data_IF_303128232160
#
_entry.id   IF_303128232160
#
_cell.length_a   1.000
_cell.length_b   1.000
_cell.length_c   1.000
_cell.angle_alpha   90.00
_cell.angle_beta   90.00
_cell.angle_gamma   90.00
#
_symmetry.space_group_name_H-M   'P 1'
#
loop_
_entity.id
_entity.type
_entity.pdbx_description
1 polymer ?
#
# COMPACT_ATOMS: atom_id res chain seq x y z
N UNK A 1 -0.98 19.79 -8.39
CA UNK A 1 -1.97 18.50 -8.26
C UNK A 1 -2.86 18.26 -9.04
N UNK A 2 -1.98 17.18 -10.04
CA UNK A 2 -3.00 16.45 -10.52
C UNK A 2 -4.04 15.38 -10.00
N UNK A 3 -5.06 16.18 -9.38
CA UNK A 3 -6.12 15.25 -9.22
C UNK A 3 -6.19 13.97 -9.66
N UNK A 4 -6.16 12.75 -9.67
CA UNK A 4 -6.55 11.30 -10.11
C UNK A 4 -7.63 11.41 -11.07
N UNK A 5 -8.14 11.42 -12.33
CA UNK A 5 -9.06 11.81 -13.61
C UNK A 5 -9.98 10.89 -12.43
N UNK A 6 -11.23 11.63 -12.36
CA UNK A 6 -12.30 11.51 -12.05
C UNK A 6 -13.15 11.08 -13.63
N UNK A 7 -13.97 9.61 -13.60
CA UNK A 7 -14.22 9.60 -14.60
C UNK A 7 -15.55 9.50 -14.21
N UNK A 8 -16.54 10.57 -14.62
CA UNK A 8 -18.20 10.87 -14.81
C UNK A 8 -18.83 9.50 -15.43
N UNK A 9 -19.57 8.53 -14.80
CA UNK A 9 -20.15 7.59 -15.89
C UNK A 9 -21.97 8.04 -15.30
N UNK A 10 -22.03 7.94 -16.59
CA UNK A 10 -24.07 7.09 -16.13
C UNK A 10 -24.16 5.75 -16.62
N UNK A 11 -24.82 5.25 -15.20
CA UNK A 11 -24.93 3.64 -15.77
C UNK A 11 -27.14 3.36 -15.58
N UNK A 12 -27.32 2.41 -16.07
CA UNK A 12 -28.49 1.38 -15.58
C UNK A 12 -28.05 0.43 -15.32
N UNK A 13 -28.24 -0.47 -14.78
CA UNK A 13 -28.38 -1.77 -14.26
C UNK A 13 -29.83 -2.79 -14.79
N UNK A 14 -29.33 -3.39 -15.45
CA UNK A 14 -30.42 -4.52 -16.32
C UNK A 14 -29.72 -6.07 -15.96
N UNK A 15 -31.05 -6.73 -16.15
CA UNK A 15 -31.19 -8.09 -16.08
C UNK A 15 -31.21 -8.22 -17.88
N UNK A 16 -30.74 -10.11 -18.23
CA UNK A 16 -30.73 -10.08 -19.43
C UNK A 16 -32.14 -10.30 -19.97
N UNK A 17 -33.27 -10.84 -18.94
CA UNK A 17 -33.93 -11.02 -19.07
C UNK A 17 -35.11 -10.32 -18.82
N UNK A 18 -34.66 -8.80 -18.30
CA UNK A 18 -35.57 -7.63 -17.64
C UNK A 18 -34.45 -6.15 -18.23
N UNK A 19 -34.48 -6.03 -19.34
CA UNK A 19 -34.24 -4.73 -20.36
C UNK A 19 -35.48 -3.76 -19.75
N UNK A 20 -34.87 -2.93 -19.06
CA UNK A 20 -36.12 -1.28 -19.11
C UNK A 20 -36.10 -0.97 -20.39
N UNK A 21 -36.95 -0.38 -20.76
CA UNK A 21 -37.42 0.55 -21.77
C UNK A 21 -36.77 1.37 -21.87
N UNK A 22 -35.91 2.69 -20.96
CA UNK A 22 -34.99 3.10 -21.11
C UNK A 22 -33.64 2.59 -22.04
N UNK A 23 -33.46 1.54 -21.51
CA UNK A 23 -31.73 0.61 -21.79
C UNK A 23 -32.45 0.41 -23.35
N UNK A 24 -33.54 -0.19 -23.70
CA UNK A 24 -33.46 -0.57 -24.97
C UNK A 24 -33.77 0.67 -26.03
N UNK A 25 -34.46 1.42 -25.76
CA UNK A 25 -33.93 2.89 -26.25
C UNK A 25 -32.58 3.37 -26.52
N UNK A 26 -31.69 3.69 -25.74
CA UNK A 26 -30.19 3.95 -25.66
C UNK A 26 -29.75 2.75 -26.48
N UNK A 27 -29.57 1.78 -26.63
CA UNK A 27 -29.15 0.73 -27.28
C UNK A 27 -29.60 0.86 -28.58
N UNK A 28 -30.77 1.15 -28.70
CA UNK A 28 -31.58 1.04 -30.13
C UNK A 28 -31.09 2.32 -30.93
N UNK A 29 -30.93 3.17 -30.45
CA UNK A 29 -30.43 4.54 -30.32
C UNK A 29 -29.08 5.00 -30.85
N UNK A 30 -28.20 4.09 -30.25
CA UNK A 30 -27.07 3.93 -30.35
C UNK A 30 -26.33 2.97 -31.93
N UNK A 31 -26.89 1.69 -31.51
CA UNK A 31 -27.23 0.85 -32.73
C UNK A 31 -27.71 1.21 -33.97
N UNK A 32 -28.46 2.39 -34.55
CA UNK A 32 -29.05 3.02 -35.60
C UNK A 32 -28.51 3.99 -36.05
N UNK A 33 -27.44 5.11 -34.77
CA UNK A 33 -27.07 6.64 -35.22
C UNK A 33 -25.76 6.06 -35.86
N UNK A 34 -25.66 6.16 -36.94
CA UNK A 34 -24.31 6.23 -37.97
C UNK A 34 -23.65 8.00 -37.76
N UNK A 35 -23.53 7.89 -36.54
CA UNK A 35 -22.58 9.20 -36.82
C UNK A 35 -21.43 10.14 -35.83
N UNK A 36 -20.90 8.55 -35.14
CA UNK A 36 -20.05 8.66 -33.93
C UNK A 36 -19.34 7.29 -33.92
N UNK A 37 -18.79 6.68 -34.38
CA UNK A 37 -18.00 5.10 -34.37
C UNK A 37 -17.45 4.99 -32.41
N UNK A 38 -18.21 5.17 -31.90
CA UNK A 38 -18.09 4.70 -30.66
C UNK A 38 -18.16 3.45 -30.34
N UNK A 39 -16.80 2.37 -30.07
CA UNK A 39 -17.07 1.14 -30.44
C UNK A 39 -17.72 0.71 -28.79
N UNK A 40 -18.93 -0.16 -28.87
CA UNK A 40 -19.72 -0.92 -27.71
C UNK A 40 -18.58 -1.74 -27.35
N UNK A 41 -18.00 -1.52 -26.16
CA UNK A 41 -16.68 -2.53 -25.85
C UNK A 41 -17.41 -3.72 -24.90
N UNK A 42 -17.42 -4.88 -25.49
CA UNK A 42 -18.07 -6.03 -24.77
C UNK A 42 -16.52 -6.07 -23.40
N UNK A 43 -17.39 -6.09 -21.97
CA UNK A 43 -16.08 -6.37 -21.12
C UNK A 43 -16.84 -7.59 -20.28
N UNK A 44 -16.10 -8.74 -20.45
CA UNK A 44 -16.31 -9.77 -19.60
C UNK A 44 -16.06 -9.55 -18.20
N UNK A 45 -17.00 -10.00 -17.36
CA UNK A 45 -16.81 -10.11 -15.74
C UNK A 45 -17.84 -10.66 -15.01
N UNK A 46 -17.38 -11.36 -14.29
CA UNK A 46 -17.83 -12.72 -13.40
C UNK A 46 -19.16 -12.16 -12.53
N UNK A 47 -20.08 -12.41 -12.28
CA UNK A 47 -20.81 -12.13 -11.51
C UNK A 47 -20.98 -11.45 -10.24
N UNK A 48 -19.36 -11.66 -9.25
CA UNK A 48 -18.81 -11.12 -7.92
C UNK A 48 -18.73 -10.18 -8.24
N UNK A 49 -17.96 -9.71 -9.43
CA UNK A 49 -16.86 -8.35 -9.92
C UNK A 49 -18.18 -7.42 -10.43
N UNK A 50 -19.15 -8.10 -11.07
CA UNK A 50 -20.47 -7.13 -11.56
C UNK A 50 -20.95 -6.57 -10.37
N UNK A 51 -21.16 -7.44 -9.18
CA UNK A 51 -21.81 -6.59 -8.11
C UNK A 51 -20.74 -6.00 -7.05
N UNK A 52 -19.57 -6.02 -6.80
CA UNK A 52 -18.81 -5.10 -6.46
C UNK A 52 -18.86 -4.08 -7.29
N UNK A 53 -18.72 -3.68 -8.38
CA UNK A 53 -19.05 -2.58 -9.66
C UNK A 53 -20.19 -1.81 -9.08
N UNK A 54 -21.14 -2.52 -9.11
CA UNK A 54 -22.76 -1.64 -8.94
C UNK A 54 -22.54 -1.37 -7.27
N UNK A 55 -22.28 -2.07 -6.49
CA UNK A 55 -22.12 -1.50 -5.10
C UNK A 55 -20.94 -0.10 -5.19
N UNK A 56 -20.39 -0.03 -5.57
CA UNK A 56 -19.16 0.80 -5.89
C UNK A 56 -19.80 2.11 -6.66
N UNK A 57 -20.39 1.95 -7.30
CA UNK A 57 -21.09 3.17 -8.44
C UNK A 57 -22.47 3.73 -7.43
N UNK A 58 -23.11 2.61 -6.54
CA UNK A 58 -23.97 2.94 -5.42
C UNK A 58 -23.27 3.59 -4.88
N UNK A 59 -22.37 3.84 -4.09
CA UNK A 59 -21.92 4.12 -3.10
C UNK A 59 -21.18 5.94 -3.64
N UNK A 60 -20.55 6.12 -4.63
CA UNK A 60 -20.12 7.36 -5.22
C UNK A 60 -21.03 7.94 -5.69
N UNK A 61 -21.88 7.63 -6.41
CA UNK A 61 -23.50 8.73 -6.87
C UNK A 61 -24.12 9.51 -5.51
N UNK A 62 -23.98 8.81 -3.99
CA UNK A 62 -24.11 9.51 -3.11
C UNK A 62 -22.57 10.72 -2.64
N UNK A 63 -21.64 10.72 -3.09
CA UNK A 63 -21.10 11.86 -2.87
C UNK A 63 -20.57 13.04 -3.76
N UNK A 64 -21.90 12.71 -4.94
CA UNK A 64 -22.19 13.89 -6.13
C UNK A 64 -22.75 15.16 -5.24
N UNK A 65 -22.15 16.26 -5.30
CA UNK A 65 -23.34 17.66 -5.04
C UNK A 65 -24.22 17.43 -6.07
N UNK A 66 -25.21 17.89 -5.37
CA UNK A 66 -26.95 17.81 -5.95
C UNK A 66 -26.74 18.59 -6.78
N UNK A 67 -26.36 20.26 -7.08
CA UNK A 67 -25.73 21.25 -8.26
C UNK A 67 -25.48 20.21 -9.13
N UNK A 68 -24.34 19.19 -9.39
CA UNK A 68 -23.78 18.73 -10.96
C UNK A 68 -24.69 18.04 -11.24
N UNK A 69 -24.81 18.70 -12.83
CA UNK A 69 -25.67 17.91 -13.50
C UNK A 69 -25.22 18.26 -15.17
N UNK A 70 -24.11 17.02 -15.74
CA UNK A 70 -22.94 16.84 -16.76
C UNK A 70 -24.49 16.83 -18.16
N UNK A 71 -23.74 16.90 -19.11
CA UNK A 71 -24.69 16.98 -20.40
C UNK A 71 -25.25 15.73 -20.82
N UNK A 72 -26.55 14.86 -20.76
CA UNK A 72 -27.00 13.82 -20.91
C UNK A 72 -27.69 13.77 -22.44
N UNK A 73 -27.90 12.22 -23.22
CA UNK A 73 -28.74 11.80 -24.14
C UNK A 73 -29.90 12.06 -23.31
N UNK A 74 -31.09 11.96 -24.44
CA UNK A 74 -32.14 11.81 -24.01
C UNK A 74 -32.43 10.86 -23.42
N UNK A 75 -31.95 9.83 -24.00
CA UNK A 75 -31.96 8.40 -23.94
C UNK A 75 -31.34 8.09 -22.38
N UNK A 76 -30.38 8.99 -21.90
CA UNK A 76 -30.04 8.93 -20.76
C UNK A 76 -31.01 9.25 -19.21
N UNK A 77 -31.61 9.75 -19.46
CA UNK A 77 -32.56 10.58 -18.02
C UNK A 77 -32.98 9.98 -16.92
N UNK A 78 -33.12 8.44 -17.65
CA UNK A 78 -33.14 7.32 -16.35
C UNK A 78 -32.04 6.82 -15.44
N UNK A 79 -30.71 7.25 -16.39
CA UNK A 79 -29.42 6.62 -15.74
C UNK A 79 -29.26 7.50 -14.27
N UNK A 80 -28.40 6.17 -13.50
CA UNK A 80 -28.01 6.83 -12.48
C UNK A 80 -26.72 8.00 -12.63
N UNK A 81 -26.30 8.60 -12.21
CA UNK A 81 -24.59 9.30 -12.25
C UNK A 81 -24.51 9.04 -11.39
N UNK A 82 -22.98 8.42 -11.47
CA UNK A 82 -22.03 8.40 -10.44
C UNK A 82 -20.38 8.58 -11.34
N UNK A 83 -19.25 7.95 -10.61
CA UNK A 83 -18.24 8.61 -11.37
C UNK A 83 -17.28 7.28 -10.11
N UNK A 84 -16.16 6.64 -10.75
CA UNK A 84 -14.97 6.06 -10.69
C UNK A 84 -13.61 6.71 -10.27
N UNK A 85 -12.83 6.18 -9.01
CA UNK A 85 -11.85 6.53 -8.62
C UNK A 85 -11.35 5.17 -8.11
N UNK A 86 -9.94 5.34 -8.83
CA UNK A 86 -9.07 5.86 -9.74
C UNK A 86 -8.88 5.53 -11.30
N UNK A 87 -9.23 6.13 -11.96
CA UNK A 87 -9.34 5.56 -13.40
C UNK A 87 -7.76 4.71 -14.30
N UNK A 88 -6.98 4.78 -13.07
CA UNK A 88 -5.39 3.88 -13.33
C UNK A 88 -5.38 2.75 -12.03
N UNK A 89 -4.24 2.23 -12.08
CA UNK A 89 -3.53 1.30 -11.28
C UNK A 89 -2.87 2.35 -10.23
N UNK A 90 -4.00 2.07 -8.68
CA UNK A 90 -3.40 3.25 -7.84
C UNK A 90 -2.00 2.58 -7.94
N UNK A 91 -0.65 4.07 -7.85
CA UNK A 91 0.38 3.94 -7.55
C UNK A 91 0.76 3.12 -6.15
N UNK A 92 2.00 2.90 -5.64
CA UNK A 92 2.05 1.82 -4.00
C UNK A 92 1.70 3.18 -2.88
N UNK A 93 2.05 3.95 -2.89
CA UNK A 93 2.22 5.29 -2.27
C UNK A 93 0.10 5.46 -2.00
N UNK A 94 -0.54 5.25 -3.30
CA UNK A 94 -1.57 6.13 -3.01
C UNK A 94 -2.35 4.55 -2.32
N UNK A 95 -2.11 3.37 -2.74
CA UNK A 95 -2.69 2.02 -2.42
C UNK A 95 -2.32 2.19 -0.62
N UNK A 96 -1.38 2.37 -0.47
CA UNK A 96 -1.15 2.94 0.99
C UNK A 96 -1.57 3.59 1.63
N UNK A 97 -2.06 4.88 1.22
CA UNK A 97 -3.18 5.58 1.62
C UNK A 97 -4.24 5.07 2.35
N UNK A 98 -5.24 4.49 1.46
CA UNK A 98 -6.26 3.59 1.42
C UNK A 98 -6.64 2.43 2.27
N UNK A 99 -5.19 1.88 2.23
CA UNK A 99 -4.98 0.84 3.38
C UNK A 99 -4.45 1.14 4.89
N UNK A 100 -4.60 2.29 4.53
CA UNK A 100 -4.26 2.82 6.44
C UNK A 100 -5.46 2.86 7.24
N UNK A 101 -5.99 1.46 7.75
CA UNK A 101 -7.03 1.42 8.98
C UNK A 101 -6.38 2.32 10.42
N UNK A 102 -6.32 3.17 10.59
CA UNK A 102 -5.95 4.00 12.43
C UNK A 102 -6.58 3.33 13.21
N UNK A 103 -8.33 3.08 12.75
CA UNK A 103 -9.00 2.16 13.69
C UNK A 103 -9.45 0.89 13.57
N UNK A 104 -10.63 0.84 13.82
CA UNK A 104 -11.03 -0.65 14.14
C UNK A 104 -10.86 -1.66 12.71
N UNK A 105 -10.57 -2.45 13.02
CA UNK A 105 -10.32 -3.29 12.25
C UNK A 105 -11.37 -3.98 11.31
N UNK A 106 -12.21 -3.77 11.77
CA UNK A 106 -13.83 -4.30 11.67
C UNK A 106 -14.22 -3.46 11.10
N UNK A 107 -15.12 -2.13 11.77
CA UNK A 107 -15.71 -1.26 11.18
C UNK A 107 -15.09 0.29 11.15
N UNK A 108 -13.90 0.21 11.32
CA UNK A 108 -13.16 1.43 11.07
C UNK A 108 -13.13 3.03 11.53
N UNK A 109 -13.76 2.85 13.03
CA UNK A 109 -13.95 3.71 14.04
C UNK A 109 -12.99 3.55 14.95
N UNK A 110 -12.43 4.64 15.43
CA UNK A 110 -11.55 4.55 16.32
C UNK A 110 -11.31 3.80 17.05
N UNK A 111 -9.87 3.08 17.13
CA UNK A 111 -9.66 1.72 17.97
C UNK A 111 -9.36 2.25 19.41
N UNK A 112 -10.12 1.80 20.47
CA UNK A 112 -9.68 1.57 22.16
C UNK A 112 -8.87 1.06 22.46
N UNK A 113 -8.61 -0.18 22.01
CA UNK A 113 -7.50 -1.57 22.62
C UNK A 113 -7.27 -1.98 21.56
N UNK A 114 -6.31 -2.78 21.82
CA UNK A 114 -5.07 -4.00 21.00
C UNK A 114 -5.70 -5.26 21.23
N UNK A 115 -5.46 -6.31 20.26
CA UNK A 115 -5.61 -7.71 20.17
C UNK A 115 -4.15 -8.21 21.95
N UNK A 116 -4.98 -8.42 23.25
CA UNK A 116 -4.12 -8.47 24.56
C UNK A 116 -3.18 -9.77 23.76
N UNK A 117 -3.50 -10.27 22.96
CA UNK A 117 -2.07 -11.62 22.60
C UNK A 117 -1.27 -11.69 21.73
N UNK A 118 -1.54 -10.51 20.12
CA UNK A 118 -0.56 -10.63 19.62
C UNK A 118 -0.12 -8.46 19.66
N UNK A 119 -1.13 -7.64 19.90
CA UNK A 119 -0.60 -6.51 20.39
C UNK A 119 -0.61 -5.56 18.78
N UNK A 120 -1.12 -6.73 17.56
CA UNK A 120 -1.10 -5.88 16.22
C UNK A 120 -2.31 -5.40 15.87
N UNK A 121 -3.76 -5.96 15.84
CA UNK A 121 -4.90 -5.72 15.79
C UNK A 121 -5.66 -5.05 16.89
N UNK A 122 -6.23 -3.90 15.94
CA UNK A 122 -7.26 -2.92 17.32
C UNK A 122 -8.42 -2.96 16.71
N UNK A 123 -9.02 -2.75 17.71
CA UNK A 123 -10.95 -2.87 18.09
C UNK A 123 -11.05 -1.62 18.53
N UNK A 124 -12.28 -1.07 18.21
CA UNK A 124 -13.03 -0.43 19.13
C UNK A 124 -13.68 -1.13 20.36
N UNK A 125 -13.98 -2.26 20.69
CA UNK A 125 -14.29 -3.10 21.80
C UNK A 125 -13.96 -4.31 21.21
N UNK A 126 -14.52 -5.44 22.44
CA UNK A 126 -14.22 -6.81 22.60
C UNK A 126 -15.55 -7.41 21.06
N UNK A 127 -16.47 -6.76 20.54
CA UNK A 127 -17.45 -7.34 20.03
C UNK A 127 -16.86 -7.48 18.29
N UNK A 128 -16.05 -6.82 18.37
CA UNK A 128 -15.02 -6.68 16.81
C UNK A 128 -13.80 -6.92 17.09
N UNK A 129 -13.47 -7.45 17.90
CA UNK A 129 -12.13 -8.19 18.27
C UNK A 129 -13.00 -9.98 18.11
N UNK A 130 -14.01 -10.25 18.43
CA UNK A 130 -15.06 -11.43 18.35
C UNK A 130 -15.37 -11.89 16.83
N UNK A 131 -15.81 -11.07 16.11
CA UNK A 131 -15.87 -11.07 14.63
C UNK A 131 -14.98 -11.44 14.27
N UNK A 132 -13.80 -10.31 14.26
CA UNK A 132 -13.10 -10.47 13.19
C UNK A 132 -11.41 -12.17 13.87
N UNK A 133 -12.16 -12.69 14.72
CA UNK A 133 -11.28 -13.92 15.47
C UNK A 133 -11.27 -14.83 14.16
N UNK A 134 -12.02 -15.35 13.58
CA UNK A 134 -11.98 -16.22 12.46
C UNK A 134 -10.57 -15.84 11.70
N UNK A 135 -10.44 -14.53 10.75
CA UNK A 135 -9.74 -14.50 10.28
C UNK A 135 -8.55 -13.76 10.91
N UNK A 136 -8.27 -12.86 12.25
CA UNK A 136 -7.12 -12.82 12.48
C UNK A 136 -6.48 -14.22 13.51
N UNK A 137 -7.16 -15.03 13.68
CA UNK A 137 -6.78 -16.15 14.74
C UNK A 137 -5.09 -16.68 14.07
N UNK A 138 -5.14 -16.99 12.74
CA UNK A 138 -3.94 -17.37 11.90
C UNK A 138 -2.75 -16.59 12.72
N UNK A 139 -2.98 -15.48 12.07
CA UNK A 139 -2.07 -14.17 12.10
C UNK A 139 -1.46 -13.99 13.84
N UNK A 140 -2.60 -13.93 14.56
CA UNK A 140 -2.21 -13.80 16.13
C UNK A 140 -1.44 -15.24 16.55
N UNK A 141 -1.71 -16.31 15.94
CA UNK A 141 -0.78 -17.47 16.77
C UNK A 141 -0.01 -16.92 15.94
N UNK A 142 0.27 -17.33 14.77
CA UNK A 142 1.82 -16.72 14.25
C UNK A 142 2.35 -15.94 14.94
N UNK A 143 2.19 -14.76 15.35
CA UNK A 143 2.65 -13.46 16.07
C UNK A 143 2.96 -13.88 17.05
N UNK A 144 2.57 -14.64 18.01
CA UNK A 144 3.05 -15.31 19.22
C UNK A 144 3.65 -15.73 19.89
N UNK A 145 4.92 -15.32 20.76
CA UNK A 145 6.05 -15.76 20.97
C UNK A 145 6.83 -15.95 19.92
N UNK A 146 7.07 -14.97 18.94
CA UNK A 146 8.12 -14.68 17.77
C UNK A 146 9.18 -14.31 17.88
N UNK A 147 10.89 -14.86 17.86
CA UNK A 147 12.25 -14.29 18.01
C UNK A 147 12.00 -12.90 17.18
N UNK A 148 12.03 -12.06 17.93
CA UNK A 148 12.46 -10.59 17.75
C UNK A 148 13.78 -9.74 17.69
N UNK A 149 14.56 -9.39 17.04
CA UNK A 149 15.51 -8.69 17.14
C UNK A 149 15.91 -7.34 17.43
N UNK A 150 15.77 -6.93 18.12
CA UNK A 150 15.92 -5.31 17.86
C UNK A 150 17.38 -5.30 16.93
N UNK A 151 17.05 -4.37 16.13
CA UNK A 151 17.87 -3.58 15.25
C UNK A 151 17.64 -2.23 15.49
N UNK A 152 18.81 -1.53 15.75
CA UNK A 152 19.11 -0.10 16.00
C UNK A 152 19.46 0.28 14.84
N UNK A 153 19.57 1.63 14.74
CA UNK A 153 19.22 1.93 13.57
C UNK A 153 19.83 4.00 13.27
N UNK A 154 20.38 4.23 12.15
CA UNK A 154 20.95 5.70 12.72
C UNK A 154 20.14 6.93 11.77
N UNK A 155 20.72 8.04 12.01
CA UNK A 155 20.14 8.97 10.77
C UNK A 155 20.91 8.63 9.53
N UNK A 156 21.12 8.92 7.83
CA UNK A 156 21.53 8.70 7.64
C UNK A 156 22.89 9.10 6.49
N UNK A 157 22.93 10.05 7.54
CA UNK A 157 24.28 11.30 7.75
C UNK A 157 25.36 10.55 8.22
N UNK A 158 25.76 9.80 9.25
CA UNK A 158 26.75 10.16 9.85
C UNK A 158 27.92 9.67 8.71
N UNK A 159 28.38 9.86 7.47
CA UNK A 159 29.21 10.15 6.85
C UNK A 159 29.75 10.94 5.58
N UNK A 160 28.80 12.35 6.07
CA UNK A 160 28.63 13.81 5.40
C UNK A 160 28.51 13.51 3.82
N UNK A 161 27.80 12.08 3.86
CA UNK A 161 27.27 11.99 2.40
C UNK A 161 25.44 11.69 2.61
N UNK A 162 24.87 12.21 2.34
CA UNK A 162 23.36 11.78 2.67
C UNK A 162 22.79 11.05 0.97
N UNK A 163 22.76 9.89 1.72
CA UNK A 163 21.84 8.81 0.43
C UNK A 163 20.75 8.69 0.20
N UNK A 164 19.91 9.53 -0.41
CA UNK A 164 18.91 9.49 -0.41
C UNK A 164 18.31 8.49 -1.74
N UNK A 165 17.23 7.68 -1.80
CA UNK A 165 16.70 7.08 -2.64
C UNK A 165 15.06 7.44 -2.87
N UNK A 166 14.95 8.20 -4.12
CA UNK A 166 13.72 8.70 -4.64
C UNK A 166 13.11 7.31 -5.54
N UNK A 167 11.90 6.95 -5.25
CA UNK A 167 11.25 5.80 -6.67
C UNK A 167 10.28 6.62 -6.79
N UNK A 168 10.37 6.44 -8.19
CA UNK A 168 9.44 6.76 -9.27
C UNK A 168 8.54 5.64 -10.24
N UNK A 169 7.73 6.08 -10.97
CA UNK A 169 6.82 5.32 -11.51
C UNK A 169 6.73 6.63 -12.98
N UNK A 170 5.74 5.89 -13.69
CA UNK A 170 5.10 6.69 -14.74
C UNK A 170 3.90 7.73 -15.09
N UNK A 171 3.64 6.93 -13.79
CA UNK A 171 2.39 8.20 -13.14
C UNK A 171 3.07 9.48 -12.60
N UNK A 172 4.19 9.75 -11.81
CA UNK A 172 5.05 10.78 -11.18
C UNK A 172 5.06 12.05 -11.93
N UNK A 173 4.68 13.45 -11.55
CA UNK A 173 5.21 14.16 -12.34
C UNK A 173 6.36 14.74 -11.62
N UNK A 174 7.03 15.90 -12.38
CA UNK A 174 8.20 16.48 -12.23
C UNK A 174 8.40 17.03 -11.05
N UNK A 175 6.81 17.38 -10.38
CA UNK A 175 6.49 18.49 -9.61
C UNK A 175 6.58 17.33 -8.03
N UNK A 176 5.93 16.27 -8.45
CA UNK A 176 6.32 15.31 -7.33
C UNK A 176 7.66 14.78 -7.04
N UNK A 177 8.49 14.20 -7.91
CA UNK A 177 9.73 14.50 -7.93
C UNK A 177 10.70 15.70 -6.62
N UNK A 178 10.38 16.60 -7.55
CA UNK A 178 10.96 17.46 -6.66
C UNK A 178 9.95 17.67 -4.84
N UNK A 179 9.03 17.24 -5.09
CA UNK A 179 8.17 17.72 -3.57
C UNK A 179 9.82 16.68 -2.49
N UNK A 180 9.76 15.28 -3.32
CA UNK A 180 9.58 14.00 -2.49
C UNK A 180 11.31 14.58 -2.23
N UNK A 181 12.23 15.48 -3.04
CA UNK A 181 13.43 15.06 -2.90
C UNK A 181 13.82 16.51 -2.16
N UNK A 182 12.58 17.59 -2.03
CA UNK A 182 13.09 18.42 -0.97
C UNK A 182 12.13 18.33 0.48
N UNK A 183 11.54 17.24 0.77
CA UNK A 183 11.02 16.60 1.69
C UNK A 183 12.17 15.89 2.19
N UNK A 184 13.13 15.19 1.83
CA UNK A 184 14.29 14.25 1.74
C UNK A 184 15.48 14.81 2.35
N UNK A 185 15.44 15.92 1.78
CA UNK A 185 16.91 17.20 2.35
C UNK A 185 15.87 18.27 3.08
N UNK A 186 14.99 17.93 3.67
CA UNK A 186 14.30 18.77 4.64
C UNK A 186 14.24 18.42 5.82
N UNK A 187 14.35 16.53 5.96
CA UNK A 187 14.24 15.84 7.43
C UNK A 187 15.56 16.40 8.14
N UNK A 188 15.58 17.11 9.09
CA UNK A 188 16.19 17.73 9.70
C UNK A 188 17.37 16.16 10.44
N UNK A 189 18.38 16.23 10.07
CA UNK A 189 19.73 15.63 10.27
C UNK A 189 20.10 14.18 11.28
N UNK A 190 18.99 14.54 12.38
CA UNK A 190 19.08 14.37 13.67
C UNK A 190 17.47 13.90 14.12
N UNK A 191 16.50 13.88 13.10
CA UNK A 191 15.02 13.83 13.17
C UNK A 191 14.94 12.02 13.20
N UNK A 192 14.40 11.65 14.39
CA UNK A 192 13.84 9.76 14.13
C UNK A 192 12.78 10.39 13.14
N UNK A 193 12.56 8.77 12.05
CA UNK A 193 11.65 8.94 11.19
C UNK A 193 10.58 8.60 12.04
N UNK A 194 9.11 9.41 11.77
CA UNK A 194 7.77 9.57 12.02
C UNK A 194 7.38 8.46 12.66
N UNK A 195 7.18 7.91 13.96
CA UNK A 195 6.73 6.46 14.30
C UNK A 195 4.90 6.45 13.97
N UNK A 196 4.29 6.21 12.52
CA UNK A 196 3.13 6.48 12.01
C UNK A 196 2.23 5.18 12.34
N UNK A 197 2.92 3.72 12.70
CA UNK A 197 2.60 2.69 13.16
C UNK A 197 2.44 2.16 14.74
N UNK A 198 3.04 3.43 15.60
CA UNK A 198 3.25 3.21 16.56
C UNK A 198 3.82 1.77 17.34
N UNK A 199 3.01 1.20 18.03
CA UNK A 199 3.93 -0.35 18.75
C UNK A 199 3.27 -1.52 18.01
N UNK A 200 2.50 -1.23 17.18
CA UNK A 200 1.84 -1.89 15.97
C UNK A 200 2.30 -2.79 15.33
N UNK A 201 2.29 -4.09 15.19
CA UNK A 201 3.76 -4.76 14.27
C UNK A 201 3.27 -4.41 13.05
N UNK A 202 3.93 -4.68 11.87
CA UNK A 202 3.38 -3.84 10.33
C UNK A 202 4.68 -4.77 9.63
N UNK A 203 4.66 -4.78 8.28
CA UNK A 203 5.31 -5.27 7.34
C UNK A 203 6.67 -4.19 6.39
N UNK A 204 7.67 -4.90 7.04
CA UNK A 204 8.59 -4.31 6.33
C UNK A 204 9.46 -4.76 5.05
N UNK A 205 10.06 -4.34 4.10
CA UNK A 205 10.86 -4.96 2.98
C UNK A 205 12.10 -4.73 3.67
N UNK A 206 12.93 -5.73 3.78
CA UNK A 206 14.64 -5.58 4.23
C UNK A 206 15.00 -5.88 2.72
N UNK A 207 16.13 -5.31 1.96
CA UNK A 207 17.17 -5.21 0.97
C UNK A 207 18.62 -5.24 0.88
N UNK A 208 19.02 -6.18 1.14
CA UNK A 208 20.94 -6.26 1.57
C UNK A 208 21.63 -5.44 0.04
N UNK A 209 22.34 -4.68 0.67
CA UNK A 209 23.47 -4.44 -0.78
C UNK A 209 24.36 -5.56 -1.05
N UNK A 210 24.02 -5.71 -2.61
CA UNK A 210 25.25 -6.66 -3.33
C UNK A 210 25.48 -6.55 -4.71
N UNK A 211 26.68 -6.77 -5.09
CA UNK A 211 26.98 -6.50 -6.40
C UNK A 211 25.62 -7.33 -7.43
N UNK A 212 25.55 -8.46 -6.78
CA UNK A 212 24.33 -9.23 -7.59
C UNK A 212 23.11 -8.73 -7.08
N UNK A 213 22.93 -8.02 -6.41
CA UNK A 213 21.58 -7.47 -6.25
C UNK A 213 21.20 -6.41 -7.39
N UNK A 214 19.63 -6.41 -7.72
CA UNK A 214 19.10 -5.11 -8.59
C UNK A 214 18.81 -4.33 -8.12
N UNK A 215 18.29 -3.33 -8.27
CA UNK A 215 17.97 -1.94 -8.14
C UNK A 215 18.49 -0.87 -7.02
N UNK A 216 17.81 -0.15 -5.95
CA UNK A 216 18.14 0.82 -5.18
C UNK A 216 19.04 0.92 -4.05
N UNK A 217 19.05 -0.73 -3.10
CA UNK A 217 19.89 -0.95 -2.67
C UNK A 217 21.42 -1.22 -3.11
N UNK A 218 21.63 -1.99 -4.36
CA UNK A 218 22.70 -1.95 -5.35
C UNK A 218 23.51 -0.34 -5.79
N UNK A 219 22.61 0.40 -5.47
CA UNK A 219 23.16 1.82 -6.31
C UNK A 219 24.04 2.70 -4.56
N UNK A 220 23.42 2.04 -3.48
CA UNK A 220 23.92 2.63 -2.38
C UNK A 220 25.77 2.39 -2.39
N UNK A 221 26.46 1.71 -2.91
CA UNK A 221 27.61 1.81 -2.45
C UNK A 221 28.49 0.68 -3.86
N UNK A 222 27.98 0.97 -5.54
CA UNK A 222 28.56 0.78 -6.36
C UNK A 222 29.97 1.08 -6.71
N UNK A 223 31.06 -0.37 -6.37
CA UNK A 223 32.18 0.02 -6.99
C UNK A 223 33.16 -0.71 -5.25
N UNK A 224 32.39 -0.75 -3.98
CA UNK A 224 33.40 -1.16 -3.29
C UNK A 224 33.11 -2.57 -2.72
N UNK A 225 33.80 -4.03 -2.99
CA UNK A 225 33.79 -4.96 -2.72
C UNK A 225 33.84 -5.29 -1.00
N UNK A 226 34.18 -4.89 -0.67
CA UNK A 226 34.73 -4.82 0.90
C UNK A 226 33.35 -4.61 1.88
N UNK A 227 32.34 -3.87 1.23
CA UNK A 227 31.01 -3.05 1.45
C UNK A 227 30.12 -4.13 1.25
N UNK A 228 30.08 -5.56 0.62
CA UNK A 228 28.87 -6.58 0.11
C UNK A 228 28.34 -6.85 1.12
N UNK A 229 26.94 -7.31 1.31
CA UNK A 229 26.54 -7.50 2.61
C UNK A 229 26.17 -6.78 3.54
N UNK A 230 26.74 -5.97 3.53
CA UNK A 230 27.19 -4.68 4.85
C UNK A 230 25.46 -3.85 5.25
N UNK A 231 24.68 -3.69 4.27
CA UNK A 231 23.88 -2.35 4.56
C UNK A 231 22.66 -2.97 4.01
N UNK A 232 21.50 -2.52 5.05
CA UNK A 232 20.46 -3.02 4.63
C UNK A 232 19.66 -2.00 4.20
N UNK A 233 18.62 -1.71 3.16
CA UNK A 233 17.55 -0.94 3.07
C UNK A 233 16.27 -1.52 3.52
N UNK A 234 15.94 -1.02 4.70
CA UNK A 234 14.41 -1.18 5.13
C UNK A 234 13.46 -0.09 4.95
N UNK A 235 12.37 -0.58 4.34
CA UNK A 235 11.11 -0.02 4.27
C UNK A 235 10.04 -0.33 4.57
N UNK A 236 9.02 0.36 5.04
CA UNK A 236 7.49 0.11 4.63
C UNK A 236 6.60 -0.08 3.22
N UNK A 237 5.74 -0.23 2.58
CA UNK A 237 4.85 -0.12 1.83
C UNK A 237 4.73 1.06 1.36
N UNK A 238 4.64 1.69 2.56
CA UNK A 238 4.03 2.95 2.31
C UNK A 238 4.99 4.28 2.31
N UNK A 239 6.80 3.77 2.46
CA UNK A 239 7.55 4.50 2.78
C UNK A 239 7.44 5.46 3.89
N UNK A 240 6.55 5.11 4.66
CA UNK A 240 6.71 6.11 6.03
C UNK A 240 7.56 5.47 6.92
N UNK A 241 8.78 4.64 6.74
CA UNK A 241 9.17 4.27 7.40
C UNK A 241 10.56 3.73 6.30
N UNK A 242 11.67 4.72 6.16
CA UNK A 242 12.78 4.29 5.21
C UNK A 242 13.73 4.56 6.00
N UNK A 243 14.77 3.27 6.28
CA UNK A 243 15.70 3.83 6.80
C UNK A 243 17.20 2.78 6.24
N UNK A 244 18.13 3.27 6.17
CA UNK A 244 19.56 2.35 5.89
C UNK A 244 20.07 1.79 7.31
N UNK A 245 20.41 0.84 7.32
CA UNK A 245 21.24 0.32 8.31
C UNK A 245 22.34 -0.54 7.82
N UNK A 246 23.65 0.21 8.28
CA UNK A 246 24.95 -0.01 8.01
C UNK A 246 25.37 -0.92 9.32
N UNK A 247 26.04 -2.09 9.09
CA UNK A 247 26.45 -2.78 9.60
C UNK A 247 27.50 -2.54 10.93
N UNK A 248 28.31 -1.55 10.48
CA UNK A 248 29.54 -0.97 10.83
C UNK A 248 29.40 0.22 12.05
N UNK A 249 27.97 0.84 11.93
CA UNK A 249 27.14 1.32 13.23
C UNK A 249 25.99 1.01 13.69
N UNK A 250 25.69 -0.49 13.55
CA UNK A 250 24.66 -1.05 14.22
C UNK A 250 25.27 -2.28 15.08
N UNK A 251 24.43 -2.71 15.75
CA UNK A 251 25.44 -3.79 16.87
C UNK A 251 25.70 -4.76 16.02
N UNK A 252 26.63 -5.11 15.79
CA UNK A 252 27.05 -6.82 14.41
C UNK A 252 26.28 -7.99 14.60
N UNK A 253 25.93 -8.00 15.96
CA UNK A 253 25.42 -9.13 16.49
C UNK A 253 23.63 -9.44 15.90
N UNK A 254 23.38 -8.11 15.91
CA UNK A 254 21.75 -7.82 15.67
C UNK A 254 21.70 -7.53 14.07
N UNK A 255 22.81 -7.06 13.88
CA UNK A 255 22.71 -6.67 12.06
C UNK A 255 22.74 -8.48 11.11
N UNK A 256 23.82 -9.18 11.99
CA UNK A 256 24.09 -10.09 11.33
C UNK A 256 22.77 -11.32 11.60
N UNK A 257 22.42 -11.63 13.07
CA UNK A 257 21.23 -12.34 12.88
C UNK A 257 20.12 -11.91 11.84
N UNK A 258 19.89 -10.75 11.28
CA UNK A 258 18.96 -10.15 10.30
C UNK A 258 19.46 -10.80 9.39
N UNK A 259 20.44 -10.46 8.78
CA UNK A 259 21.50 -10.91 7.68
C UNK A 259 21.45 -12.11 7.02
N UNK A 260 21.75 -13.22 8.32
CA UNK A 260 22.05 -14.54 8.00
C UNK A 260 19.93 -15.12 7.44
N UNK A 261 19.09 -14.78 8.58
CA UNK A 261 17.42 -14.98 8.30
C UNK A 261 17.27 -14.53 6.58
N UNK A 262 17.38 -13.26 6.46
CA UNK A 262 17.61 -12.94 4.84
C UNK A 262 18.30 -13.64 4.18
N UNK A 263 19.17 -13.63 4.29
CA UNK A 263 20.40 -14.78 3.35
C UNK A 263 19.80 -16.40 2.99
N UNK A 264 18.94 -16.54 4.37
CA UNK A 264 18.45 -18.19 4.09
C UNK A 264 17.42 -18.32 3.80
N UNK A 265 16.20 -17.15 3.61
CA UNK A 265 14.83 -17.31 3.75
C UNK A 265 14.24 -16.09 2.92
N UNK A 266 15.36 -15.28 2.32
CA UNK A 266 15.07 -14.26 1.22
C UNK A 266 14.52 -14.56 -0.44
N UNK A 267 14.03 -14.10 -0.90
CA UNK A 267 14.41 -14.02 -2.28
C UNK A 267 16.04 -13.68 -2.57
N UNK A 268 16.34 -14.90 -3.19
CA UNK A 268 17.57 -15.29 -3.78
C UNK A 268 18.88 -15.08 -2.29
N UNK A 269 18.48 -14.70 -1.23
CA UNK A 269 19.37 -14.62 -0.30
C UNK A 269 19.44 -12.71 -0.23
N UNK A 270 18.76 -12.51 -1.02
CA UNK A 270 18.63 -10.43 -1.23
C UNK A 270 17.64 -9.61 -0.84
N UNK A 271 16.66 -10.38 -0.42
CA UNK A 271 15.47 -9.65 0.29
C UNK A 271 14.41 -10.32 0.23
N UNK A 272 13.67 -9.58 1.51
CA UNK A 272 12.48 -10.18 1.83
C UNK A 272 11.36 -9.38 2.93
N UNK A 273 10.21 -9.63 2.89
CA UNK A 273 9.28 -9.20 4.20
C UNK A 273 9.01 -10.16 5.28
N UNK A 274 9.41 -8.60 6.63
CA UNK A 274 9.59 -9.47 7.44
C UNK A 274 8.62 -8.35 8.57
N UNK A 275 8.14 -8.89 9.52
CA UNK A 275 7.48 -8.33 10.58
C UNK A 275 8.54 -7.26 11.15
N UNK A 276 7.76 -6.04 12.03
CA UNK A 276 8.49 -5.84 12.50
C UNK A 276 7.59 -4.29 13.10
N UNK A 277 8.68 -4.02 14.76
CA UNK A 277 7.73 -3.33 15.43
C UNK A 277 8.39 -2.05 15.68
N UNK A 278 8.36 -1.01 15.80
CA UNK A 278 9.27 0.40 16.29
C UNK A 278 9.15 0.05 17.57
N UNK A 279 10.21 0.35 18.57
CA UNK A 279 10.33 -0.28 19.91
C UNK A 279 10.85 1.05 20.59
N UNK A 280 11.73 2.23 19.51
CA UNK A 280 12.17 3.46 19.95
C UNK A 280 12.78 4.27 18.75
N UNK A 281 12.95 5.46 19.23
CA UNK A 281 12.89 6.62 17.85
C UNK A 281 14.32 6.14 17.45
N UNK A 282 14.97 5.63 17.31
CA UNK A 282 16.29 4.61 16.75
C UNK A 282 16.26 3.14 17.09
N UNK A 283 15.20 2.24 17.02
CA UNK A 283 15.29 1.02 17.01
C UNK A 283 13.73 0.18 16.21
N UNK A 284 14.27 -0.95 15.64
CA UNK A 284 12.86 -1.59 14.90
C UNK A 284 13.43 -3.09 15.42
N UNK A 285 12.12 -3.87 16.37
CA UNK A 285 12.46 -5.20 16.17
C UNK A 285 11.84 -6.01 15.04
N UNK A 286 12.88 -6.82 14.51
CA UNK A 286 12.48 -7.67 13.49
C UNK A 286 12.06 -9.04 14.24
N UNK A 287 11.03 -9.44 12.96
CA UNK A 287 11.02 -10.97 13.66
C UNK A 287 11.51 -11.25 12.68
N UNK A 288 12.52 -12.90 13.40
CA UNK A 288 13.50 -13.70 12.85
C UNK A 288 12.86 -14.90 12.43
N UNK A 289 11.65 -15.34 13.21
CA UNK A 289 11.29 -17.24 12.82
C UNK A 289 9.82 -16.91 11.99
N UNK A 290 8.93 -15.81 12.01
CA UNK A 290 7.39 -16.27 11.99
C UNK A 290 7.94 -14.76 10.54
N UNK A 291 7.15 -15.15 8.91
CA UNK A 291 7.02 -14.45 8.01
C UNK A 291 5.26 -14.38 7.51
N UNK A 292 5.83 -13.35 6.70
CA UNK A 292 4.22 -12.91 6.05
C UNK A 292 3.68 -14.46 5.38
N UNK A 293 2.33 -14.82 5.23
CA UNK A 293 2.16 -15.85 4.72
C UNK A 293 2.12 -16.53 3.27
N UNK A 294 2.16 -15.24 2.22
CA UNK A 294 2.27 -14.87 1.09
C UNK A 294 3.48 -15.07 0.77
N UNK A 295 4.52 -14.74 1.99
CA UNK A 295 5.67 -14.66 0.91
C UNK A 295 6.31 -16.31 1.23
N UNK A 296 5.78 -16.78 -0.07
CA UNK A 296 6.73 -18.28 -0.55
C UNK A 296 8.02 -17.98 -1.97
N UNK A 297 9.35 -18.32 -1.47
CA UNK A 297 9.88 -18.43 -1.75
C UNK A 297 10.97 -19.03 -2.26
#
# INVERSE_FOLDING_TARGET
MTEPPILIVVFEHNLEEALSPGSFEWISSYVSGSADHSTMFNVTATVQEQQLLLRLLNQNKKRLVSSYRPKRAITESSFTLSFLLPVGPLGTQEMAKYNTNNGCSVCGEPAKQKCSRCSTVRYCDAVCQKEDWNGHRSLCNNLQGAKWQNLPFTASNRFGRNVYGVGFNKYDTVEDLRKRVDCMKASDEFTPPPNTHGTTAFIVKIQINSASAKGPAHMLFKGDPSKDGTIFLIYDQRRTVQVTVLREFSEAASFDAVRDVLQAKGERGLKGFFWAIRTGEWSLDICLDRFPEWQKW
#
